data_IF_312155456965
#
_entry.id   IF_312155456965
#
_cell.length_a   1.000
_cell.length_b   1.000
_cell.length_c   1.000
_cell.angle_alpha   90.00
_cell.angle_beta   90.00
_cell.angle_gamma   90.00
#
_symmetry.space_group_name_H-M   'P 1'
#
loop_
_entity.id
_entity.type
_entity.pdbx_description
1 polymer ?
#
# COMPACT_ATOMS: atom_id res chain seq x y z
N UNK A 1 7.37 -5.07 3.05
CA UNK A 1 5.91 -5.40 3.09
C UNK A 1 5.26 -6.46 3.66
N UNK A 2 4.98 -6.45 5.08
CA UNK A 2 4.56 -7.70 5.37
C UNK A 2 3.21 -7.60 6.19
N UNK A 3 1.83 -7.33 5.63
CA UNK A 3 0.63 -7.22 5.45
C UNK A 3 0.54 -8.10 7.05
N UNK A 4 0.61 -9.39 7.35
CA UNK A 4 0.67 -9.66 9.04
C UNK A 4 1.14 -8.98 10.04
N UNK A 5 1.59 -7.91 9.62
CA UNK A 5 1.96 -6.90 11.12
C UNK A 5 1.00 -6.22 11.08
N UNK A 6 0.43 -5.34 10.46
CA UNK A 6 -1.06 -4.92 10.27
C UNK A 6 -1.83 -5.67 10.90
N UNK A 7 -2.63 -6.76 10.30
CA UNK A 7 -3.58 -7.71 10.94
C UNK A 7 -3.12 -8.48 12.41
N UNK A 8 -1.74 -8.23 12.74
CA UNK A 8 -1.50 -8.39 14.51
C UNK A 8 -1.64 -7.23 14.97
N UNK A 9 -1.48 -5.72 14.67
CA UNK A 9 -1.64 -4.81 15.48
C UNK A 9 -2.42 -3.78 15.32
N UNK A 10 -3.80 -4.47 14.15
CA UNK A 10 -4.61 -2.93 14.16
C UNK A 10 -5.89 -4.25 13.71
N UNK A 11 -6.93 -3.57 14.35
CA UNK A 11 -7.99 -4.31 13.92
C UNK A 11 -9.09 -3.29 12.95
N UNK A 12 -8.76 -2.60 12.06
CA UNK A 12 -9.14 -2.15 10.91
C UNK A 12 -7.94 -1.44 10.36
N UNK A 13 -7.48 -1.56 8.99
CA UNK A 13 -6.51 -1.54 8.29
C UNK A 13 -6.40 0.32 8.05
N UNK A 14 -7.34 0.58 8.23
CA UNK A 14 -7.72 2.27 7.58
C UNK A 14 -8.09 2.71 9.18
N UNK A 15 -7.78 4.06 9.34
CA UNK A 15 -7.85 4.86 10.51
C UNK A 15 -9.44 5.69 10.35
N UNK A 16 -10.05 6.34 10.75
CA UNK A 16 -11.02 7.25 11.09
C UNK A 16 -10.66 8.31 10.31
N UNK A 17 -9.71 8.73 10.22
CA UNK A 17 -8.72 9.97 9.16
C UNK A 17 -8.64 9.36 7.59
N UNK A 18 -8.99 8.56 7.45
CA UNK A 18 -8.68 7.48 6.40
C UNK A 18 -7.34 7.23 6.23
N UNK A 19 -6.23 7.13 6.88
CA UNK A 19 -4.59 6.79 6.67
C UNK A 19 -5.14 5.37 6.51
N UNK A 20 -3.93 4.44 6.15
CA UNK A 20 -3.83 3.60 6.49
C UNK A 20 -2.89 2.53 7.40
N UNK A 21 -2.68 1.79 8.23
CA UNK A 21 -1.86 1.82 9.17
C UNK A 21 -0.45 1.22 8.87
N UNK A 22 -0.06 0.89 7.58
CA UNK A 22 1.11 0.85 6.81
C UNK A 22 2.04 1.75 7.12
N UNK A 23 1.50 3.10 7.04
CA UNK A 23 2.26 4.40 7.00
C UNK A 23 2.58 4.85 8.11
N UNK A 24 2.46 3.73 9.52
CA UNK A 24 2.66 4.23 10.57
C UNK A 24 4.04 3.20 10.63
N UNK A 25 4.93 2.31 9.80
CA UNK A 25 5.89 1.56 9.43
C UNK A 25 6.92 1.95 8.13
N UNK A 26 5.80 2.26 7.56
CA UNK A 26 6.30 2.74 5.96
C UNK A 26 6.27 4.14 5.74
N UNK A 27 7.26 4.69 6.39
CA UNK A 27 7.42 6.24 6.40
C UNK A 27 7.69 7.16 5.22
N UNK A 28 8.58 6.27 4.19
CA UNK A 28 8.48 6.77 3.11
C UNK A 28 7.47 7.04 2.10
N UNK A 29 6.61 8.24 1.29
CA UNK A 29 5.58 8.50 0.81
C UNK A 29 6.21 7.82 -0.48
N UNK A 30 5.32 7.34 -1.43
CA UNK A 30 5.33 7.24 -3.16
C UNK A 30 4.30 6.45 -4.08
N UNK A 31 3.52 6.91 -5.34
CA UNK A 31 2.58 6.98 -5.63
C UNK A 31 2.34 5.46 -5.72
N UNK A 32 0.71 4.87 -5.85
CA UNK A 32 0.56 4.12 -6.05
C UNK A 32 -0.81 3.97 -6.84
N UNK A 33 -1.31 3.38 -7.57
CA UNK A 33 -2.49 3.53 -8.28
C UNK A 33 -3.82 2.45 -8.30
N UNK A 34 -4.73 2.51 -8.59
CA UNK A 34 -5.73 1.73 -8.63
C UNK A 34 -6.98 1.99 -10.12
N UNK A 35 -7.00 1.08 -10.40
CA UNK A 35 -7.90 0.63 -12.25
C UNK A 35 -8.96 -0.22 -11.55
N UNK A 36 -10.47 0.43 -11.45
CA UNK A 36 -11.46 -0.51 -12.01
C UNK A 36 -12.43 0.15 -12.42
N UNK A 37 -13.46 -0.91 -12.96
CA UNK A 37 -14.64 -1.17 -13.53
C UNK A 37 -14.94 0.58 -13.39
N UNK A 38 -16.05 1.50 -13.68
CA UNK A 38 -16.38 2.45 -13.74
C UNK A 38 -18.23 1.67 -13.00
N UNK A 39 -18.80 0.65 -13.58
CA UNK A 39 -19.84 0.50 -13.16
C UNK A 39 -19.51 -1.59 -13.14
N UNK A 40 -20.39 -1.98 -12.36
CA UNK A 40 -20.28 -3.33 -12.46
C UNK A 40 -21.56 -4.00 -12.17
N UNK A 41 -22.34 -5.06 -12.73
CA UNK A 41 -23.36 -5.64 -12.33
C UNK A 41 -23.54 -6.56 -11.40
N UNK A 42 -24.45 -6.68 -10.86
CA UNK A 42 -24.82 -7.64 -9.52
C UNK A 42 -24.31 -8.99 -9.87
N UNK A 43 -23.55 -9.71 -8.47
CA UNK A 43 -22.81 -11.21 -9.22
C UNK A 43 -22.51 -11.74 -10.35
N UNK A 44 -21.05 -10.30 -10.19
CA UNK A 44 -20.32 -10.51 -11.56
C UNK A 44 -18.43 -10.17 -10.79
N UNK A 45 -18.01 -11.41 -11.62
CA UNK A 45 -16.60 -10.89 -11.61
C UNK A 45 -15.73 -9.86 -12.41
N UNK A 46 -15.04 -9.20 -11.54
CA UNK A 46 -14.41 -8.01 -12.21
C UNK A 46 -12.99 -7.76 -11.76
N UNK A 47 -11.74 -7.27 -12.20
CA UNK A 47 -10.61 -6.95 -11.81
C UNK A 47 -10.40 -5.84 -11.10
N UNK A 48 -9.66 -5.40 -10.02
CA UNK A 48 -9.41 -4.28 -9.51
C UNK A 48 -7.81 -4.40 -9.81
N UNK A 49 -7.56 -3.97 -10.37
CA UNK A 49 -5.87 -3.48 -10.76
C UNK A 49 -5.07 -2.68 -9.65
N UNK A 50 -4.14 -2.80 -8.87
CA UNK A 50 -3.30 -2.37 -7.83
C UNK A 50 -1.99 -1.70 -8.68
N UNK A 51 -1.30 -0.67 -9.24
CA UNK A 51 -0.08 -0.24 -9.55
C UNK A 51 0.95 -0.31 -8.43
N UNK A 52 1.93 -0.76 -8.08
CA UNK A 52 3.32 -0.23 -7.27
C UNK A 52 3.95 0.35 -8.17
N UNK A 53 4.21 1.03 -9.27
CA UNK A 53 5.19 1.29 -10.05
C UNK A 53 6.69 1.66 -8.93
N UNK A 54 7.84 1.29 -9.46
CA UNK A 54 8.80 1.39 -8.83
C UNK A 54 10.36 1.31 -9.65
N UNK A 55 11.18 2.05 -9.80
CA UNK A 55 12.80 1.56 -10.98
C UNK A 55 13.20 0.45 -10.20
N UNK A 56 13.16 -0.55 -11.01
CA UNK A 56 13.29 -1.73 -11.10
C UNK A 56 15.08 -2.03 -11.16
N UNK A 57 16.07 -1.57 -11.34
CA UNK A 57 17.07 -1.15 -11.05
C UNK A 57 17.55 -0.80 -9.57
N UNK A 58 16.71 0.14 -9.10
CA UNK A 58 17.23 0.33 -7.84
C UNK A 58 17.18 -1.44 -6.37
N UNK A 59 18.49 -1.46 -5.93
CA UNK A 59 18.56 -2.68 -4.61
C UNK A 59 18.20 -1.58 -3.59
N UNK A 60 17.39 -2.24 -2.85
CA UNK A 60 17.31 -1.86 -1.09
C UNK A 60 18.17 -2.70 0.10
N UNK A 61 18.13 -1.86 1.03
CA UNK A 61 19.47 -2.64 1.68
C UNK A 61 18.31 -3.99 2.84
N UNK A 62 18.70 -5.05 2.84
CA UNK A 62 17.86 -5.88 3.28
C UNK A 62 18.88 -6.53 4.63
N UNK A 63 18.08 -7.54 5.61
CA UNK A 63 18.12 -6.93 6.81
C UNK A 63 19.60 -7.74 7.27
N UNK A 64 20.08 -8.23 6.82
CA UNK A 64 21.80 -8.13 6.63
C UNK A 64 22.86 -7.48 6.26
N UNK A 65 22.35 -6.59 5.88
CA UNK A 65 23.27 -5.39 5.11
C UNK A 65 22.94 -5.14 3.90
N UNK A 66 22.94 -6.39 3.46
CA UNK A 66 23.44 -6.40 1.64
C UNK A 66 22.61 -5.95 0.96
N UNK A 67 22.73 -5.58 -0.37
CA UNK A 67 22.09 -5.09 -1.51
C UNK A 67 21.55 -5.67 -2.26
N UNK A 68 19.86 -5.76 -1.80
CA UNK A 68 18.48 -6.87 -2.50
C UNK A 68 17.57 -6.34 -3.42
N UNK A 69 16.83 -6.78 -4.22
CA UNK A 69 15.43 -6.62 -4.75
C UNK A 69 14.65 -6.20 -3.62
N UNK A 70 13.37 -5.33 -4.54
CA UNK A 70 12.52 -5.01 -3.26
C UNK A 70 11.15 -6.06 -3.62
N UNK A 71 10.01 -6.59 -2.09
CA UNK A 71 9.22 -6.76 -2.60
C UNK A 71 8.17 -5.92 -2.05
N UNK A 72 6.92 -6.39 -3.32
CA UNK A 72 5.74 -5.45 -2.59
C UNK A 72 4.64 -6.38 -2.00
N UNK A 73 3.61 -5.44 -1.67
CA UNK A 73 2.57 -5.89 -0.57
C UNK A 73 1.37 -4.80 -0.56
N UNK A 74 0.34 -5.28 -0.73
CA UNK A 74 -0.98 -4.68 -1.03
C UNK A 74 -2.01 -4.94 0.82
N UNK A 75 -2.87 -3.88 0.44
CA UNK A 75 -4.25 -4.00 1.26
C UNK A 75 -5.12 -3.38 0.02
N UNK A 76 -6.06 -4.02 -0.02
CA UNK A 76 -7.33 -3.70 -0.79
C UNK A 76 -8.67 -3.74 0.36
N UNK A 77 -9.16 -2.79 0.64
CA UNK A 77 -10.32 -2.00 1.39
C UNK A 77 -11.65 -1.81 0.35
N UNK A 78 -12.55 -2.95 0.22
CA UNK A 78 -14.02 -2.89 -0.45
C UNK A 78 -14.92 -2.72 -0.01
N UNK A 79 -16.12 -1.82 -0.30
CA UNK A 79 -17.47 -1.59 0.65
C UNK A 79 -18.01 -3.23 0.91
N UNK A 80 -18.83 -2.90 1.70
CA UNK A 80 -19.30 -4.48 2.61
C UNK A 80 -20.14 -5.38 1.07
N UNK A 81 -19.98 -6.47 1.35
CA UNK A 81 -20.60 -7.53 0.35
C UNK A 81 -19.68 -8.01 -0.37
N UNK A 82 -18.69 -6.89 -1.25
CA UNK A 82 -17.69 -7.57 -2.13
C UNK A 82 -16.53 -8.06 -1.46
N UNK A 83 -15.81 -9.50 -2.26
CA UNK A 83 -15.49 -10.08 -1.37
C UNK A 83 -14.24 -10.94 -3.19
N UNK A 84 -13.47 -11.38 -2.53
CA UNK A 84 -12.75 -11.97 -3.24
C UNK A 84 -13.66 -13.37 -3.99
N UNK A 85 -13.23 -13.38 -5.69
CA UNK A 85 -14.22 -14.38 -6.20
C UNK A 85 -13.42 -15.53 -5.76
N UNK A 86 -14.62 -16.85 -5.82
CA UNK A 86 -14.31 -18.39 -5.62
C UNK A 86 -13.94 -18.28 -6.66
N UNK A 87 -12.49 -19.44 -6.71
CA UNK A 87 -11.87 -19.68 -7.24
C UNK A 87 -12.39 -20.39 -8.73
N UNK A 88 -13.65 -21.15 -8.78
CA UNK A 88 -14.20 -22.00 -9.81
C UNK A 88 -15.35 -20.76 -10.59
N UNK A 89 -15.21 -19.18 -10.46
CA UNK A 89 -15.73 -18.26 -10.80
C UNK A 89 -14.77 -17.25 -11.78
N UNK A 90 -13.35 -17.67 -11.35
CA UNK A 90 -12.38 -16.90 -11.74
C UNK A 90 -12.02 -17.29 -13.74
N UNK A 91 -12.04 -16.46 -14.51
CA UNK A 91 -11.82 -16.93 -15.70
C UNK A 91 -10.10 -17.66 -15.74
N UNK A 92 -9.92 -18.28 -17.17
CA UNK A 92 -8.41 -18.79 -17.08
C UNK A 92 -7.49 -17.77 -17.29
N UNK A 93 -7.88 -16.82 -18.13
CA UNK A 93 -7.23 -15.78 -18.52
C UNK A 93 -6.80 -14.44 -16.92
N UNK A 94 -7.63 -14.09 -16.13
CA UNK A 94 -7.17 -13.58 -14.82
C UNK A 94 -6.61 -14.68 -13.76
N UNK A 95 -6.78 -15.64 -14.04
CA UNK A 95 -5.96 -16.94 -12.93
C UNK A 95 -4.77 -16.93 -13.82
N UNK A 96 -4.37 -17.00 -14.92
CA UNK A 96 -3.10 -16.73 -15.80
C UNK A 96 -2.12 -15.79 -14.86
N UNK A 97 -2.66 -14.48 -15.19
CA UNK A 97 -1.89 -13.16 -14.67
C UNK A 97 -1.95 -12.59 -12.74
N UNK A 98 -2.83 -13.67 -12.49
CA UNK A 98 -2.85 -14.15 -10.51
C UNK A 98 -1.12 -14.73 -10.45
N UNK A 99 -1.08 -15.85 -11.11
CA UNK A 99 -0.24 -16.57 -11.23
C UNK A 99 -0.21 -17.53 -10.01
N UNK A 100 0.97 -17.30 -9.09
CA UNK A 100 0.83 -18.16 -7.81
C UNK A 100 0.81 -16.64 -6.80
N UNK A 101 0.08 -16.11 -6.83
CA UNK A 101 -0.28 -15.45 -6.02
C UNK A 101 -1.96 -15.30 -5.12
N UNK A 102 -1.37 -15.35 -3.73
CA UNK A 102 -2.32 -15.70 -2.23
C UNK A 102 -3.11 -14.65 -2.41
N UNK A 103 -4.70 -14.34 -2.30
CA UNK A 103 -5.31 -12.88 -1.76
C UNK A 103 -5.41 -13.89 -0.29
N UNK A 104 -5.45 -12.98 1.02
CA UNK A 104 -6.03 -13.38 2.31
C UNK A 104 -7.37 -12.22 2.95
N UNK A 105 -7.59 -12.60 3.62
CA UNK A 105 -8.89 -11.93 4.22
C UNK A 105 -8.25 -11.02 5.30
N UNK A 106 -8.47 -9.90 5.74
CA UNK A 106 -7.62 -9.51 6.71
C UNK A 106 -7.43 -9.76 8.18
N UNK A 107 -8.61 -10.24 8.43
CA UNK A 107 -9.60 -10.85 9.30
C UNK A 107 -10.73 -11.91 8.55
N UNK A 108 -10.70 -13.20 9.70
CA UNK A 108 -11.32 -14.44 8.99
C UNK A 108 -13.31 -13.70 9.17
N UNK A 109 -13.67 -12.85 9.46
CA UNK A 109 -14.89 -12.08 9.78
C UNK A 109 -14.72 -10.54 8.46
N UNK A 110 -13.66 -10.35 8.30
CA UNK A 110 -13.56 -9.09 7.06
C UNK A 110 -13.02 -9.83 5.58
N UNK A 111 -14.25 -10.07 5.55
CA UNK A 111 -13.98 -10.66 3.55
C UNK A 111 -13.77 -9.43 2.36
N UNK A 112 -14.46 -8.37 2.72
CA UNK A 112 -14.10 -7.21 1.97
C UNK A 112 -12.81 -6.75 2.11
N UNK A 113 -12.23 -7.01 2.88
CA UNK A 113 -10.62 -6.52 3.46
C UNK A 113 -9.67 -7.63 3.02
N UNK A 114 -9.19 -7.28 1.92
CA UNK A 114 -7.89 -8.24 1.31
C UNK A 114 -6.53 -7.82 1.28
N UNK A 115 -5.56 -8.53 1.64
CA UNK A 115 -3.95 -8.22 1.93
C UNK A 115 -3.23 -9.24 0.69
N UNK A 116 -2.43 -8.75 0.14
CA UNK A 116 -1.10 -9.69 -0.34
C UNK A 116 -0.33 -9.27 0.25
N UNK A 117 0.61 -10.33 0.22
CA UNK A 117 2.68 -9.80 0.25
C UNK A 117 3.05 -10.46 1.31
N UNK A 118 4.55 -11.04 1.46
CA UNK A 118 5.37 -10.16 0.19
C UNK A 118 5.18 -10.69 -0.78
N UNK A 119 5.65 -10.32 -1.60
CA UNK A 119 6.01 -10.88 -3.44
C UNK A 119 7.02 -10.36 -4.19
N UNK A 120 7.85 -10.81 -4.94
CA UNK A 120 8.47 -10.12 -5.85
C UNK A 120 7.95 -8.80 -6.96
N UNK A 121 8.63 -7.78 -6.19
CA UNK A 121 7.95 -6.37 -6.88
C UNK A 121 8.52 -6.60 -8.16
N UNK A 122 9.44 -7.05 -8.83
CA UNK A 122 9.56 -7.20 -10.29
C UNK A 122 8.92 -8.03 -11.10
N UNK A 123 8.19 -8.95 -10.51
CA UNK A 123 7.19 -10.08 -11.18
C UNK A 123 5.66 -9.47 -10.74
N UNK A 124 5.49 -8.51 -10.15
CA UNK A 124 4.08 -8.51 -8.97
C UNK A 124 4.26 -6.73 -8.93
N UNK A 125 4.68 -6.13 -9.72
CA UNK A 125 4.15 -4.67 -9.20
C UNK A 125 2.73 -4.19 -10.17
N UNK A 126 2.33 -4.72 -10.96
CA UNK A 126 0.85 -4.69 -11.08
C UNK A 126 0.46 -5.95 -10.21
N UNK A 127 -0.81 -5.68 -9.33
CA UNK A 127 -1.68 -6.74 -8.92
C UNK A 127 -2.94 -6.84 -9.10
N UNK A 128 -3.66 -7.70 -9.94
CA UNK A 128 -4.92 -7.57 -10.07
C UNK A 128 -5.80 -8.74 -9.16
N UNK A 129 -6.81 -8.23 -8.78
CA UNK A 129 -7.36 -8.22 -7.72
C UNK A 129 -8.95 -8.63 -8.16
N UNK A 130 -9.20 -10.21 -8.39
CA UNK A 130 -10.59 -10.64 -8.88
C UNK A 130 -11.36 -10.40 -7.73
N UNK A 131 -12.66 -9.47 -7.96
CA UNK A 131 -13.20 -9.45 -6.81
C UNK A 131 -14.83 -9.78 -7.82
N UNK A 132 -15.55 -10.27 -6.82
CA UNK A 132 -17.17 -10.66 -7.03
C UNK A 132 -17.98 -9.37 -6.35
N UNK A 133 -19.03 -8.87 -7.63
CA UNK A 133 -19.63 -8.08 -6.89
C UNK A 133 -20.86 -8.18 -6.31
N UNK A 134 -21.32 -8.15 -4.58
CA UNK A 134 -22.54 -8.96 -4.44
C UNK A 134 -23.92 -8.29 -5.20
N UNK A 135 -25.19 -8.72 -4.78
CA UNK A 135 -26.60 -8.94 -5.23
C UNK A 135 -27.40 -8.49 -4.40
N UNK A 136 -27.81 -6.93 -5.16
CA UNK A 136 -28.77 -6.64 -3.81
C UNK A 136 -30.65 -7.26 -3.62
N UNK A 137 -30.56 -8.42 -4.50
CA UNK A 137 -31.66 -9.22 -4.82
C UNK A 137 -31.73 -10.39 -3.69
N UNK A 138 -30.38 -10.59 -3.14
CA UNK A 138 -29.95 -11.49 -2.15
C UNK A 138 -29.98 -10.96 -0.90
N UNK A 139 -29.25 -10.08 -0.70
CA UNK A 139 -28.39 -9.45 0.16
C UNK A 139 -29.29 -8.23 0.33
N UNK A 140 -29.90 -8.22 1.80
CA UNK A 140 -30.34 -6.65 1.75
C UNK A 140 -29.90 -5.65 2.32
N UNK A 141 -28.44 -5.55 3.43
CA UNK A 141 -27.60 -4.78 3.50
C UNK A 141 -26.84 -4.21 2.47
N UNK A 142 -26.94 -4.87 0.96
CA UNK A 142 -26.35 -3.69 -0.33
C UNK A 142 -27.56 -3.07 -0.82
N UNK A 143 -27.27 -2.25 -1.70
CA UNK A 143 -27.61 -1.22 -2.30
C UNK A 143 -27.05 -0.90 -3.92
N UNK A 144 -28.25 -0.83 -4.56
CA UNK A 144 -27.15 0.12 -5.93
C UNK A 144 -26.92 1.07 -5.69
N UNK A 145 -25.53 1.64 -5.51
CA UNK A 145 -25.27 2.82 -5.40
C UNK A 145 -23.49 2.91 -5.96
N UNK A 146 -23.13 4.26 -5.69
CA UNK A 146 -21.35 4.22 -5.46
C UNK A 146 -21.05 4.13 -4.33
N UNK A 147 -20.05 3.07 -4.84
CA UNK A 147 -19.05 3.07 -3.15
C UNK A 147 -17.47 3.42 -3.55
N UNK A 148 -16.78 3.74 -2.22
CA UNK A 148 -15.68 4.13 -2.48
C UNK A 148 -14.63 2.82 -2.21
N UNK A 149 -13.85 2.60 -3.02
CA UNK A 149 -12.37 1.54 -2.68
C UNK A 149 -11.43 2.48 -2.41
N UNK A 150 -10.50 1.89 -1.17
CA UNK A 150 -9.68 2.02 -0.64
C UNK A 150 -8.42 1.35 -0.93
N UNK A 151 -7.23 1.23 -1.41
CA UNK A 151 -6.06 0.46 -1.61
C UNK A 151 -4.53 1.34 -0.99
N UNK A 152 -3.85 -0.08 -0.05
CA UNK A 152 -2.30 0.87 0.38
C UNK A 152 -1.53 -0.32 -0.75
N UNK A 153 -0.71 0.71 -1.04
CA UNK A 153 0.41 -0.48 -1.48
C UNK A 153 1.99 0.39 -1.18
N UNK A 154 2.84 -0.98 -0.86
CA UNK A 154 4.10 -0.80 -0.29
C UNK A 154 5.09 -1.09 -1.37
N UNK A 155 6.17 -0.58 -1.61
CA UNK A 155 7.67 -1.46 -2.09
C UNK A 155 8.61 -1.26 -0.99
N UNK A 156 9.19 -2.07 -0.99
CA UNK A 156 10.72 -1.97 -0.38
C UNK A 156 10.21 -2.51 1.19
N UNK A 157 11.22 -2.36 2.37
CA UNK A 157 11.08 -2.36 3.24
C UNK A 157 10.65 -1.31 5.01
N UNK A 158 10.38 -1.95 5.84
CA UNK A 158 10.10 -0.64 7.07
C UNK A 158 10.85 -0.24 7.96
N UNK A 159 10.65 1.13 8.25
CA UNK A 159 11.34 1.71 8.78
C UNK A 159 11.59 1.15 10.34
N UNK A 160 10.12 0.51 10.94
CA UNK A 160 10.01 -0.02 12.55
C UNK A 160 9.50 -1.05 12.47
N UNK A 161 9.58 -1.74 13.04
CA UNK A 161 9.40 -3.01 13.44
C UNK A 161 8.04 -3.24 14.62
N UNK A 162 7.46 -3.62 14.73
CA UNK A 162 5.86 -3.91 15.83
C UNK A 162 6.11 -3.83 17.16
N UNK A 163 7.39 -4.12 17.36
CA UNK A 163 8.16 -3.58 19.20
C UNK A 163 8.62 -2.16 18.93
N UNK A 164 8.76 -1.27 18.03
CA UNK A 164 9.19 -0.01 18.32
C UNK A 164 9.98 0.01 17.71
N UNK A 165 11.06 -0.81 17.79
CA UNK A 165 12.73 -0.78 17.49
C UNK A 165 12.87 -0.65 15.70
N UNK A 166 13.55 0.08 15.34
CA UNK A 166 14.61 0.87 14.42
C UNK A 166 14.44 -0.50 13.73
N UNK A 167 14.58 -0.50 12.20
CA UNK A 167 14.92 -1.23 11.08
C UNK A 167 16.58 -0.88 10.79
N UNK A 168 17.24 -1.53 10.27
CA UNK A 168 18.42 -1.21 9.33
C UNK A 168 18.19 -0.43 7.93
N UNK A 169 16.71 0.27 7.92
CA UNK A 169 16.08 0.86 6.58
C UNK A 169 15.71 1.84 6.48
N UNK A 170 16.34 2.55 7.71
CA UNK A 170 16.49 4.18 8.03
C UNK A 170 17.21 4.81 8.38
N UNK A 171 16.96 6.18 8.77
CA UNK A 171 18.37 7.16 9.40
C UNK A 171 18.89 6.41 10.95
N UNK A 172 20.08 6.89 11.40
CA UNK A 172 19.90 6.48 12.93
C UNK A 172 20.83 8.13 13.11
N UNK A 173 20.27 8.59 14.03
CA UNK A 173 20.69 10.44 14.55
C UNK A 173 21.41 10.35 16.11
N UNK A 174 22.05 11.08 16.17
CA UNK A 174 23.10 11.07 17.31
C UNK A 174 21.99 11.32 18.89
N UNK A 175 22.35 10.26 19.76
CA UNK A 175 21.65 10.33 20.83
C UNK A 175 22.31 11.61 22.08
N UNK A 176 23.08 12.68 21.72
CA UNK A 176 23.55 12.96 22.19
C UNK A 176 24.03 14.36 21.82
N UNK A 177 24.49 15.36 21.77
CA UNK A 177 25.53 16.52 21.35
C UNK A 177 26.45 16.16 22.29
N UNK A 178 27.68 16.10 20.87
CA UNK A 178 29.22 16.18 22.03
C UNK A 178 30.23 15.95 20.64
N UNK A 179 31.36 15.66 21.17
CA UNK A 179 32.40 15.12 19.76
C UNK A 179 32.45 13.54 19.79
N UNK A 180 32.45 13.16 18.30
CA UNK A 180 32.99 12.18 17.98
C UNK A 180 34.06 11.60 18.33
N UNK A 181 34.21 10.65 19.67
CA UNK A 181 35.66 10.37 19.47
C UNK A 181 35.77 8.96 19.11
N UNK A 182 35.70 8.34 18.84
CA UNK A 182 35.78 6.94 18.05
C UNK A 182 34.48 5.91 17.35
N UNK A 183 34.82 5.54 16.50
CA UNK A 183 33.93 4.88 15.26
C UNK A 183 34.79 3.50 14.93
N UNK A 184 33.67 2.47 15.83
CA UNK A 184 34.39 1.21 15.65
C UNK A 184 33.68 0.71 14.69
N UNK A 185 34.03 -0.46 13.55
CA UNK A 185 33.05 -1.23 12.64
C UNK A 185 33.36 -2.20 12.96
N UNK A 186 32.04 -3.10 12.88
CA UNK A 186 31.97 -4.39 13.69
C UNK A 186 32.45 -5.44 12.77
N UNK A 187 32.70 -6.39 12.68
CA UNK A 187 32.86 -7.40 12.10
C UNK A 187 31.84 -8.11 11.48
N UNK A 188 30.46 -7.81 11.77
CA UNK A 188 28.99 -8.48 10.89
C UNK A 188 28.45 -7.19 10.05
N UNK A 189 29.49 -6.09 10.09
CA UNK A 189 28.80 -4.51 9.89
C UNK A 189 27.92 -3.75 10.88
N UNK A 190 28.06 -2.76 10.18
CA UNK A 190 27.81 -1.84 11.14
C UNK A 190 28.97 -0.97 12.11
N UNK A 191 27.96 0.04 13.12
CA UNK A 191 29.02 0.65 13.59
C UNK A 191 28.70 0.81 15.14
N UNK A 192 29.60 1.07 15.95
CA UNK A 192 29.58 1.44 17.01
C UNK A 192 30.63 3.23 17.35
N UNK A 193 29.76 4.02 17.89
CA UNK A 193 30.30 5.92 18.06
C UNK A 193 29.85 5.88 19.23
N UNK A 194 31.53 6.28 19.59
CA UNK A 194 31.68 6.90 21.11
C UNK A 194 31.07 8.22 20.68
N UNK A 195 30.52 9.43 21.60
CA UNK A 195 29.89 10.06 21.55
C UNK A 195 30.80 10.97 22.96
N UNK A 196 31.10 11.75 23.24
CA UNK A 196 32.14 12.73 24.48
C UNK A 196 31.12 13.77 24.42
N UNK A 197 29.64 14.16 25.45
CA UNK A 197 29.75 15.38 25.58
C UNK A 197 30.71 16.55 26.15
N UNK A 198 31.17 17.48 25.48
CA UNK A 198 31.74 18.67 25.65
C UNK A 198 31.63 19.58 27.48
N UNK A 199 30.53 19.08 28.02
CA UNK A 199 30.60 19.84 29.29
C UNK A 199 30.24 18.72 30.38
N UNK A 200 30.10 17.38 30.26
CA UNK A 200 30.32 17.09 31.62
C UNK A 200 31.01 15.68 31.75
N UNK A 201 31.84 15.42 30.00
CA UNK A 201 32.96 14.58 30.01
C UNK A 201 32.04 12.77 29.83
N UNK A 202 31.03 13.09 29.48
CA UNK A 202 29.65 11.70 29.81
C UNK A 202 29.89 10.93 28.29
N UNK A 203 30.42 9.98 28.15
CA UNK A 203 30.70 9.11 27.11
C UNK A 203 28.46 8.50 26.61
N UNK A 204 28.24 8.63 25.44
CA UNK A 204 27.33 7.49 25.07
C UNK A 204 27.82 7.08 23.79
N UNK A 205 27.62 5.65 23.71
CA UNK A 205 27.61 4.61 22.58
C UNK A 205 26.16 4.30 22.06
N UNK A 206 26.63 5.28 20.43
CA UNK A 206 25.63 4.83 19.48
C UNK A 206 26.16 3.88 18.59
N UNK A 207 24.58 2.65 18.36
CA UNK A 207 25.02 1.50 18.11
C UNK A 207 24.24 1.22 16.62
N UNK A 208 25.08 0.99 15.43
CA UNK A 208 24.61 1.55 14.02
C UNK A 208 24.15 0.05 12.99
N UNK A 209 23.25 -0.76 12.67
CA UNK A 209 23.19 -1.97 12.19
C UNK A 209 23.88 -1.89 11.21
N UNK A 210 24.10 -2.84 10.34
CA UNK A 210 25.01 -2.82 9.01
C UNK A 210 23.93 -2.30 7.93
N UNK A 211 24.16 -1.50 6.79
CA UNK A 211 22.94 -0.98 5.87
C UNK A 211 23.23 0.76 5.11
N UNK A 212 23.06 1.00 6.47
CA UNK A 212 22.96 2.55 6.39
C UNK A 212 24.66 3.09 5.68
N UNK A 213 24.84 4.16 5.45
CA UNK A 213 26.33 4.65 5.09
C UNK A 213 26.54 5.50 5.90
N UNK A 214 27.82 5.69 6.73
CA UNK A 214 28.20 6.44 7.59
C UNK A 214 28.26 8.26 7.07
N UNK A 215 27.87 8.77 7.92
CA UNK A 215 28.14 10.98 7.53
C UNK A 215 29.22 11.53 8.39
N UNK A 216 29.22 10.93 9.05
CA UNK A 216 29.95 11.93 10.29
C UNK A 216 31.79 10.97 10.41
N UNK A 217 32.75 11.97 11.11
CA UNK A 217 34.09 11.44 11.43
C UNK A 217 34.38 11.47 12.47
N UNK A 218 35.39 10.89 12.93
CA UNK A 218 35.92 11.13 14.31
C UNK A 218 36.74 12.58 14.56
N UNK A 219 36.23 12.80 15.55
CA UNK A 219 36.80 14.31 16.07
C UNK A 219 35.61 15.24 15.30
N UNK A 220 34.33 14.86 14.86
CA UNK A 220 33.74 15.92 14.93
C UNK A 220 32.62 16.32 15.97
N UNK A 221 32.55 17.29 15.79
CA UNK A 221 31.12 18.18 16.86
C UNK A 221 29.93 17.62 15.92
N UNK A 222 28.94 17.44 16.86
CA UNK A 222 28.03 16.98 17.19
C UNK A 222 26.96 17.45 17.39
N UNK A 223 25.68 17.10 16.93
CA UNK A 223 24.33 17.98 17.78
C UNK A 223 23.66 16.83 18.40
N UNK A 224 22.49 16.86 19.42
CA UNK A 224 22.02 16.14 19.57
C UNK A 224 20.73 16.01 18.38
N UNK A 225 20.06 14.80 17.91
CA UNK A 225 19.46 14.21 17.18
C UNK A 225 20.11 14.54 15.51
N UNK A 226 21.31 15.20 15.44
CA UNK A 226 21.80 14.68 13.88
C UNK A 226 22.07 13.39 13.15
N UNK A 227 21.84 13.66 11.53
CA UNK A 227 21.76 12.31 11.15
C UNK A 227 23.59 12.21 11.37
N UNK A 228 23.33 10.79 11.84
CA UNK A 228 25.08 9.89 11.73
C UNK A 228 25.01 9.32 10.50
N UNK A 229 24.05 8.88 9.77
CA UNK A 229 23.75 8.09 8.68
C UNK A 229 23.29 8.79 7.56
N UNK A 230 23.32 7.85 6.37
CA UNK A 230 22.79 7.98 5.10
C UNK A 230 20.93 7.82 4.80
N UNK A 231 20.31 8.23 4.48
CA UNK A 231 19.08 7.29 4.51
C UNK A 231 18.63 6.01 3.14
N UNK A 232 18.93 4.44 3.92
CA UNK A 232 19.66 3.95 3.08
C UNK A 232 18.00 3.62 2.27
N UNK A 233 16.73 4.12 2.66
CA UNK A 233 15.53 3.53 2.22
C UNK A 233 15.02 3.72 0.62
N UNK A 234 14.95 3.41 -0.38
CA UNK A 234 14.43 3.71 -1.30
C UNK A 234 13.30 2.82 -2.16
N UNK A 235 12.23 2.14 -0.97
CA UNK A 235 11.12 2.13 -0.87
C UNK A 235 10.20 2.85 -0.58
N UNK A 236 8.70 2.55 -0.38
CA UNK A 236 7.93 3.74 0.07
C UNK A 236 6.21 2.65 -0.01
N UNK A 237 5.92 3.71 1.20
CA UNK A 237 4.12 3.40 0.80
C UNK A 237 3.81 4.04 0.01
N UNK A 238 1.83 3.68 -0.64
CA UNK A 238 1.33 5.13 -1.42
C UNK A 238 0.05 4.74 -0.84
N UNK A 239 -1.12 5.30 -1.05
CA UNK A 239 -3.16 5.36 -0.94
C UNK A 239 -3.12 5.83 -2.37
N UNK A 240 -4.08 4.78 -2.52
CA UNK A 240 -5.32 5.50 -3.62
C UNK A 240 -6.58 5.31 -3.33
N UNK A 241 -7.76 5.95 -3.72
CA UNK A 241 -8.69 5.61 -4.09
C UNK A 241 -9.65 5.86 -5.21
N UNK A 242 -10.26 4.55 -5.57
CA UNK A 242 -11.34 4.63 -6.45
C UNK A 242 -12.93 4.66 -6.23
N UNK A 243 -13.79 4.78 -6.96
CA UNK A 243 -14.87 4.63 -7.00
C UNK A 243 -15.75 3.67 -7.74
N UNK A 244 -16.41 2.89 -7.22
CA UNK A 244 -17.61 1.66 -7.82
C UNK A 244 -18.89 1.74 -8.32
N UNK A 245 -19.40 1.95 -9.23
CA UNK A 245 -20.76 1.97 -9.41
C UNK A 245 -21.65 0.42 -9.20
N UNK A 246 -22.63 -0.15 -8.35
CA UNK A 246 -23.36 -1.09 -8.44
C UNK A 246 -24.33 -0.89 -9.21
N UNK A 247 -24.63 -1.40 -10.23
CA UNK A 247 -25.44 -1.14 -11.25
C UNK A 247 -26.80 -1.55 -11.55
N UNK A 248 -27.91 -1.35 -11.26
CA UNK A 248 -29.19 -2.12 -12.24
C UNK A 248 -29.21 -2.02 -13.06
N UNK A 249 -29.20 -3.15 -13.60
CA UNK A 249 -29.43 -3.56 -15.41
C UNK A 249 -31.26 -2.75 -15.74
N UNK A 250 -32.29 -2.79 -14.64
CA UNK A 250 -33.02 -2.00 -14.99
C UNK A 250 -33.21 -0.37 -14.93
N UNK A 251 -32.53 0.01 -14.04
CA UNK A 251 -32.00 1.54 -14.20
C UNK A 251 -31.44 2.18 -15.94
N UNK A 252 -31.09 1.36 -16.21
CA UNK A 252 -30.51 1.23 -17.55
C UNK A 252 -31.44 1.20 -18.61
N UNK A 253 -32.12 0.19 -18.31
CA UNK A 253 -33.10 0.05 -20.05
C UNK A 253 -34.21 1.08 -19.81
N UNK A 254 -34.40 1.55 -18.18
CA UNK A 254 -35.49 2.51 -18.19
C UNK A 254 -35.03 3.84 -18.89
N UNK A 255 -33.74 4.07 -18.97
CA UNK A 255 -33.22 5.44 -19.10
C UNK A 255 -33.03 5.23 -20.68
N UNK A 256 -32.63 4.19 -21.40
CA UNK A 256 -32.54 4.23 -22.82
C UNK A 256 -34.24 4.50 -23.09
N UNK A 257 -34.90 3.41 -22.63
CA UNK A 257 -36.33 3.95 -23.16
C UNK A 257 -36.99 5.31 -23.18
N UNK A 258 -36.66 5.81 -22.11
CA UNK A 258 -36.99 7.70 -21.67
C UNK A 258 -35.83 8.17 -22.73
N UNK A 259 -34.85 8.41 -22.72
CA UNK A 259 -33.94 8.88 -24.08
C UNK A 259 -34.53 8.81 -25.22
N UNK A 260 -35.39 7.49 -25.87
CA UNK A 260 -35.62 7.47 -27.16
C UNK A 260 -37.23 7.80 -26.93
N UNK A 261 -37.87 8.21 -25.92
CA UNK A 261 -39.01 8.67 -25.99
C UNK A 261 -38.62 10.46 -26.17
N UNK A 262 -37.79 11.03 -25.73
CA UNK A 262 -37.15 12.64 -25.45
C UNK A 262 -36.99 12.54 -27.14
N UNK A 263 -36.28 12.04 -27.91
CA UNK A 263 -35.57 12.04 -29.07
C UNK A 263 -37.00 11.74 -30.11
N UNK A 264 -37.94 11.06 -29.29
CA UNK A 264 -39.07 11.17 -30.55
C UNK A 264 -39.81 12.51 -30.26
N UNK A 265 -39.78 12.84 -29.00
CA UNK A 265 -40.36 14.44 -28.90
C UNK A 265 -39.75 15.25 -29.05
N UNK A 266 -38.84 14.97 -29.49
CA UNK A 266 -38.06 15.93 -30.19
C UNK A 266 -38.18 16.32 -31.69
N UNK A 267 -38.39 15.31 -31.96
CA UNK A 267 -38.44 14.75 -34.01
C UNK A 267 -39.50 15.75 -34.21
N UNK A 268 -40.86 14.86 -33.09
CA UNK A 268 -42.27 15.68 -33.32
C UNK A 268 -42.27 17.07 -33.13
N UNK A 269 -41.68 17.46 -32.27
CA UNK A 269 -41.71 19.18 -32.11
C UNK A 269 -41.09 19.76 -32.77
N UNK A 270 -40.03 19.42 -34.08
CA UNK A 270 -39.05 20.09 -34.86
C UNK A 270 -39.86 19.82 -36.28
N UNK A 271 -40.55 18.54 -36.50
CA UNK A 271 -41.35 18.60 -37.61
C UNK A 271 -42.91 19.55 -37.86
N UNK A 272 -43.19 19.66 -36.33
CA UNK A 272 -44.38 20.63 -36.42
C UNK A 272 -44.43 22.11 -36.35
N UNK A 273 -43.13 22.38 -35.91
CA UNK A 273 -43.02 23.89 -35.74
C UNK A 273 -42.05 23.80 -37.53
N UNK A 274 -41.91 23.06 -38.41
CA UNK A 274 -41.77 23.47 -40.09
C UNK A 274 -42.86 23.19 -40.93
N UNK A 275 -44.15 22.41 -40.07
CA UNK A 275 -45.30 23.05 -40.78
C UNK A 275 -46.31 24.14 -40.99
#
# INVERSE_FOLDING_TARGET
>A
AYPIFAQQGYENPREATGRIVCANCHLANKPVDIEVPQAVLPDTVFEAVVRIPYDMQLKQVLANGKKGALNVGAVLILPEGFELAPPDRISPEVREKMGNLSFQSYRPNKRNILVIGPVPGQKYSEIAFPILSPDPATRKDVHFLKYPIYVGGNRGRGQIYPDGSKSNNTVYNATSAGIVSKIVRKEKGGYEISIVDVSDGHQVIDIIPPGPELLVSEGESIKLDQPLTSNPNVGGFGQGDAEIVLQDPLRVQGLLFFLASVILAQVFLVLKKKQ
#
